data_IF_838019864441
#
_entry.id   IF_838019864441
#
_cell.length_a   1.000
_cell.length_b   1.000
_cell.length_c   1.000
_cell.angle_alpha   90.00
_cell.angle_beta   90.00
_cell.angle_gamma   90.00
#
_symmetry.space_group_name_H-M   'P 1'
#
loop_
_entity.id
_entity.type
_entity.pdbx_description
1 polymer ?
#
# COMPACT_ATOMS: atom_id res chain seq x y z
N UNK A 1 7.98 -14.12 -8.97
CA UNK A 1 6.98 -13.15 -7.67
C UNK A 1 7.51 -11.29 -8.06
N UNK A 2 8.63 -11.09 -8.02
CA UNK A 2 8.69 -9.63 -7.96
C UNK A 2 8.89 -8.83 -8.70
N UNK A 3 8.34 -8.82 -10.34
CA UNK A 3 8.01 -8.34 -11.52
C UNK A 3 6.45 -8.63 -11.48
N UNK A 4 5.85 -9.89 -11.15
CA UNK A 4 4.38 -10.04 -11.54
C UNK A 4 3.46 -8.89 -10.27
N UNK A 5 4.05 -8.99 -9.21
CA UNK A 5 3.11 -8.29 -8.23
C UNK A 5 3.44 -6.38 -8.53
N UNK A 6 3.93 -6.03 -9.33
CA UNK A 6 3.94 -4.38 -9.86
C UNK A 6 3.04 -4.35 -10.94
N UNK A 7 3.74 -5.05 -11.74
CA UNK A 7 2.51 -5.45 -12.90
C UNK A 7 0.78 -5.21 -12.74
N UNK A 8 0.64 -6.77 -12.03
CA UNK A 8 -0.88 -6.50 -11.65
C UNK A 8 -1.41 -6.01 -10.57
N UNK A 9 -0.69 -4.88 -9.85
CA UNK A 9 -0.81 -3.94 -9.14
C UNK A 9 -0.98 -2.34 -9.64
N UNK A 10 -0.09 -2.33 -11.21
CA UNK A 10 -0.47 -1.38 -11.82
C UNK A 10 -1.33 -1.34 -12.51
N UNK A 11 -1.85 -2.85 -13.35
CA UNK A 11 -2.99 -2.93 -14.05
C UNK A 11 -4.39 -2.64 -13.14
N UNK A 12 -4.25 -3.25 -12.03
CA UNK A 12 -5.80 -3.08 -10.92
C UNK A 12 -6.04 -1.61 -10.92
N UNK A 13 -4.92 -1.00 -10.47
CA UNK A 13 -5.16 0.50 -10.57
C UNK A 13 -5.66 1.28 -11.87
N UNK A 14 -5.54 0.41 -13.09
CA UNK A 14 -5.55 1.64 -14.29
C UNK A 14 -7.22 1.35 -14.60
N UNK A 15 -6.75 -0.16 -14.54
CA UNK A 15 -8.47 -0.54 -14.71
C UNK A 15 -9.70 -0.47 -13.54
N UNK A 16 -9.41 -0.12 -12.52
CA UNK A 16 -9.88 0.61 -11.65
C UNK A 16 -10.42 1.96 -11.41
N UNK A 17 -9.56 2.63 -11.81
CA UNK A 17 -9.56 3.98 -12.48
C UNK A 17 -10.62 3.89 -13.62
N UNK A 18 -10.40 3.58 -14.80
CA UNK A 18 -11.03 3.92 -16.22
C UNK A 18 -12.43 3.17 -16.23
N UNK A 19 -12.79 1.94 -15.49
CA UNK A 19 -14.01 1.23 -15.42
C UNK A 19 -14.68 1.26 -13.88
N UNK A 20 -13.54 1.59 -12.92
CA UNK A 20 -14.83 1.07 -11.50
C UNK A 20 -15.29 2.24 -10.93
N UNK A 21 -14.27 3.72 -11.65
CA UNK A 21 -14.44 4.95 -11.32
C UNK A 21 -15.91 5.44 -10.40
N UNK A 22 -16.77 4.70 -10.60
CA UNK A 22 -18.33 5.01 -10.34
C UNK A 22 -19.18 4.03 -9.13
N UNK A 23 -17.84 3.01 -9.04
CA UNK A 23 -18.46 2.74 -7.83
C UNK A 23 -18.24 3.07 -6.23
N UNK A 24 -19.15 2.50 -5.53
CA UNK A 24 -18.81 2.89 -4.18
C UNK A 24 -17.45 2.60 -3.76
N UNK A 25 -16.41 2.82 -3.08
CA UNK A 25 -15.32 2.44 -2.44
C UNK A 25 -15.32 1.64 -1.80
N UNK A 26 -16.84 1.24 -0.90
CA UNK A 26 -17.20 0.02 0.04
C UNK A 26 -17.32 -1.20 -0.30
N UNK A 27 -18.10 -1.30 -1.55
CA UNK A 27 -18.36 -2.18 -2.57
C UNK A 27 -17.26 -2.95 -2.92
N UNK A 28 -16.45 -1.57 -3.45
CA UNK A 28 -14.89 -2.40 -4.35
C UNK A 28 -14.12 -3.01 -3.14
N UNK A 29 -13.90 -2.57 -1.90
CA UNK A 29 -13.07 -3.72 -1.19
C UNK A 29 -14.11 -4.55 -0.16
N UNK A 30 -15.24 -4.90 -0.45
CA UNK A 30 -15.91 -5.55 0.31
C UNK A 30 -16.29 -6.60 -1.06
N UNK A 31 -15.95 -6.56 -2.29
CA UNK A 31 -15.44 -8.29 -3.08
C UNK A 31 -13.91 -8.01 -2.85
N UNK A 32 -13.64 -7.02 -2.96
CA UNK A 32 -12.13 -7.91 -2.66
C UNK A 32 -11.79 -8.77 -1.77
N UNK A 33 -12.33 -8.30 -0.29
CA UNK A 33 -11.99 -8.90 0.58
C UNK A 33 -13.01 -10.53 0.74
N UNK A 34 -13.91 -10.39 -0.27
CA UNK A 34 -14.69 -12.34 -0.39
C UNK A 34 -14.17 -12.81 -1.51
N UNK A 35 -13.67 -12.26 -2.65
CA UNK A 35 -12.66 -12.94 -3.37
C UNK A 35 -11.39 -13.55 -2.61
N UNK A 36 -10.96 -12.71 -2.32
CA UNK A 36 -9.73 -13.06 -0.87
C UNK A 36 -9.55 -13.93 -0.04
N UNK A 37 -11.07 -14.23 0.57
CA UNK A 37 -11.63 -15.06 1.52
C UNK A 37 -11.73 -16.34 1.07
N UNK A 38 -12.41 -16.43 -0.35
CA UNK A 38 -12.17 -17.46 -1.17
C UNK A 38 -10.65 -17.87 -1.80
N UNK A 39 -9.97 -17.21 -1.93
CA UNK A 39 -8.29 -17.72 -2.24
C UNK A 39 -7.98 -18.18 -1.32
N UNK A 40 -8.26 -17.90 0.11
CA UNK A 40 -7.51 -18.43 1.52
C UNK A 40 -8.39 -19.98 1.51
N UNK A 41 -8.87 -20.27 1.08
CA UNK A 41 -9.81 -21.43 1.35
C UNK A 41 -8.38 -22.53 1.44
N UNK A 42 -7.58 -23.17 0.46
CA UNK A 42 -7.09 -24.06 0.58
C UNK A 42 -6.00 -23.92 1.11
N UNK A 43 -5.53 -22.78 1.75
CA UNK A 43 -4.64 -22.62 2.84
C UNK A 43 -4.85 -22.82 4.32
N UNK A 44 -6.47 -22.90 4.58
CA UNK A 44 -7.31 -23.30 5.58
C UNK A 44 -6.31 -24.28 6.36
N UNK A 45 -5.95 -25.21 5.72
CA UNK A 45 -5.64 -26.43 6.51
C UNK A 45 -4.20 -26.63 7.06
N UNK A 46 -3.31 -25.49 6.52
CA UNK A 46 -2.08 -25.36 6.99
C UNK A 46 -2.35 -24.91 7.95
N UNK A 47 -3.43 -23.88 8.25
CA UNK A 47 -3.30 -22.89 8.90
C UNK A 47 -3.97 -23.30 10.79
N UNK A 48 -5.20 -24.11 10.10
CA UNK A 48 -5.57 -24.59 11.25
C UNK A 48 -5.28 -25.42 12.30
N UNK A 49 -3.64 -25.85 12.03
CA UNK A 49 -2.86 -26.61 13.28
C UNK A 49 -2.24 -25.19 14.01
N UNK A 50 -2.19 -24.06 13.60
CA UNK A 50 -1.89 -23.15 14.55
C UNK A 50 -2.76 -21.45 14.99
N UNK A 51 -4.24 -22.15 15.11
CA UNK A 51 -4.75 -21.41 15.54
C UNK A 51 -5.34 -21.84 16.99
N UNK A 52 -4.72 -22.93 17.11
CA UNK A 52 -4.73 -23.51 18.76
C UNK A 52 -3.86 -22.73 20.12
N UNK A 53 -2.30 -22.14 18.81
CA UNK A 53 -1.76 -21.58 19.99
C UNK A 53 -1.99 -19.98 19.59
N UNK A 54 -2.98 -19.20 19.57
CA UNK A 54 -3.26 -18.08 19.56
C UNK A 54 -3.47 -17.51 21.11
N UNK A 55 -2.64 -16.56 21.84
CA UNK A 55 -3.02 -16.11 22.15
C UNK A 55 -4.49 -14.75 22.46
N UNK A 56 -5.16 -14.78 23.42
CA UNK A 56 -6.11 -13.34 23.02
C UNK A 56 -5.56 -12.23 23.19
N UNK A 57 -4.35 -11.96 23.25
CA UNK A 57 -4.17 -10.65 22.86
C UNK A 57 -3.36 -10.98 21.11
N UNK A 58 -3.21 -11.85 20.57
CA UNK A 58 -2.57 -11.90 18.99
C UNK A 58 -4.01 -11.58 18.64
N UNK A 59 -5.40 -12.58 18.63
CA UNK A 59 -6.60 -12.01 17.97
C UNK A 59 -7.12 -10.91 18.06
N UNK A 60 -6.47 -10.37 19.13
CA UNK A 60 -6.97 -8.54 18.98
C UNK A 60 -5.86 -7.59 18.14
N UNK A 61 -4.50 -7.93 18.31
CA UNK A 61 -3.70 -7.80 16.98
C UNK A 61 -4.23 -8.07 15.46
N UNK A 62 -4.48 -8.96 15.76
CA UNK A 62 -5.29 -9.41 14.35
C UNK A 62 -6.40 -8.45 13.67
N UNK A 63 -7.16 -8.66 14.53
CA UNK A 63 -8.47 -7.75 14.40
C UNK A 63 -7.89 -6.12 14.03
N UNK A 64 -7.14 -5.84 14.63
CA UNK A 64 -6.66 -4.39 14.93
C UNK A 64 -5.83 -4.27 13.44
N UNK A 65 -5.01 -5.07 13.05
CA UNK A 65 -4.30 -4.90 11.67
C UNK A 65 -5.47 -5.01 10.71
N UNK A 66 -6.56 -5.93 10.42
CA UNK A 66 -7.29 -6.60 9.65
C UNK A 66 -8.59 -5.38 9.48
N UNK A 67 -8.99 -4.39 10.36
CA UNK A 67 -9.86 -3.46 9.97
C UNK A 67 -8.97 -2.13 9.70
N UNK A 68 -7.83 -2.10 10.70
CA UNK A 68 -7.21 -0.65 10.48
C UNK A 68 -6.02 -1.08 9.28
N UNK A 69 -5.52 -1.71 9.18
CA UNK A 69 -4.46 -1.47 8.33
C UNK A 69 -4.50 -2.20 6.82
N UNK A 70 -6.09 -2.73 6.40
CA UNK A 70 -6.69 -3.11 5.54
C UNK A 70 -8.16 -2.61 4.98
N UNK A 71 -8.87 -2.98 6.23
CA UNK A 71 -10.36 -2.35 5.29
C UNK A 71 -10.30 -0.55 5.55
N UNK A 72 -9.57 0.07 6.63
CA UNK A 72 -9.88 1.71 6.28
C UNK A 72 -8.66 2.46 5.55
N UNK A 73 -7.27 1.86 5.28
CA UNK A 73 -6.33 1.77 4.34
C UNK A 73 -6.92 1.24 2.94
N UNK A 74 -7.37 0.09 2.67
CA UNK A 74 -8.00 0.55 1.22
C UNK A 74 -9.28 1.28 0.87
N UNK A 75 -10.17 1.48 1.87
CA UNK A 75 -11.36 2.27 1.83
C UNK A 75 -10.72 3.68 1.45
N UNK A 76 -9.75 3.93 2.21
CA UNK A 76 -9.15 5.74 2.30
C UNK A 76 -8.40 5.54 0.72
N UNK A 77 -7.79 4.43 0.05
CA UNK A 77 -7.34 4.86 -1.12
C UNK A 77 -8.13 4.88 -2.47
N UNK A 78 -9.15 3.58 -1.98
CA UNK A 78 -10.37 3.79 -3.12
C UNK A 78 -10.87 5.12 -3.33
N UNK A 79 -11.57 5.63 -1.85
CA UNK A 79 -11.56 7.02 -2.05
C UNK A 79 -10.93 7.71 -2.94
N UNK A 80 -9.35 7.96 -2.18
CA UNK A 80 -8.25 9.02 -2.87
C UNK A 80 -8.56 8.68 -4.45
N UNK A 81 -8.20 7.50 -4.86
CA UNK A 81 -7.78 7.41 -6.63
C UNK A 81 -9.25 7.98 -6.99
N UNK A 82 -10.48 7.81 -6.82
CA UNK A 82 -12.34 8.38 -7.13
C UNK A 82 -12.10 10.10 -7.07
N UNK A 83 -11.07 11.03 -6.21
CA UNK A 83 -11.63 12.30 -6.33
C UNK A 83 -10.25 12.64 -6.45
N UNK A 84 -9.03 12.03 -6.69
CA UNK A 84 -7.97 12.35 -6.84
C UNK A 84 -7.37 11.92 -8.44
N UNK A 85 -6.57 13.06 -9.30
CA UNK A 85 -6.31 12.34 -10.42
C UNK A 85 -5.03 11.33 -9.95
N UNK A 86 -4.82 10.28 -11.02
CA UNK A 86 -4.15 8.88 -10.43
C UNK A 86 -2.39 9.36 -9.90
N UNK A 87 -1.98 10.49 -11.00
CA UNK A 87 -0.61 11.39 -10.69
C UNK A 87 -0.49 11.67 -9.13
N UNK A 88 -1.35 11.87 -8.45
CA UNK A 88 -1.40 12.62 -7.32
C UNK A 88 -1.81 11.25 -6.31
N UNK A 89 -2.43 10.36 -6.34
CA UNK A 89 -2.74 9.54 -5.39
C UNK A 89 -1.05 8.48 -5.87
N UNK A 90 -0.55 8.56 -6.47
CA UNK A 90 0.68 8.12 -6.95
C UNK A 90 1.99 8.53 -6.22
N UNK A 91 1.71 9.57 -6.00
CA UNK A 91 2.40 10.79 -5.08
C UNK A 91 2.66 10.18 -3.52
N UNK A 92 0.92 9.80 -3.32
CA UNK A 92 1.07 9.57 -1.47
C UNK A 92 1.53 8.14 -1.64
N UNK A 93 1.63 7.41 -2.63
CA UNK A 93 2.50 5.98 -2.26
C UNK A 93 3.86 6.45 -1.89
N UNK A 94 4.86 7.52 -2.50
CA UNK A 94 5.73 7.66 -2.18
C UNK A 94 6.10 8.15 -0.46
N UNK A 95 4.97 8.56 0.07
CA UNK A 95 5.21 8.74 1.25
C UNK A 95 5.04 7.74 2.58
N UNK A 96 4.29 6.69 1.67
CA UNK A 96 4.48 5.37 2.50
C UNK A 96 5.84 4.86 2.86
N UNK A 97 7.05 4.70 2.70
CA UNK A 97 8.36 3.93 2.82
C UNK A 97 8.93 4.94 4.21
N UNK A 98 8.52 6.63 3.99
CA UNK A 98 8.85 7.69 4.91
C UNK A 98 8.33 7.83 5.96
N UNK A 99 6.74 7.10 5.98
CA UNK A 99 5.95 6.66 6.95
C UNK A 99 6.32 6.27 7.72
N UNK A 100 6.69 4.86 7.32
CA UNK A 100 7.12 3.40 7.56
C UNK A 100 8.28 3.61 8.48
N UNK A 101 9.49 4.18 7.98
CA UNK A 101 10.55 4.35 8.47
C UNK A 101 10.34 5.36 10.06
N UNK A 102 9.38 6.53 9.89
CA UNK A 102 9.12 7.15 11.09
C UNK A 102 8.58 6.06 12.17
N UNK A 103 7.33 5.62 11.86
CA UNK A 103 7.03 4.81 12.30
C UNK A 103 7.64 3.47 13.48
N UNK A 104 8.34 2.71 12.63
CA UNK A 104 9.30 1.79 13.30
C UNK A 104 10.22 2.37 13.86
N UNK A 105 10.96 3.57 13.38
CA UNK A 105 11.43 3.92 14.90
C UNK A 105 10.67 4.54 16.17
N UNK A 106 9.74 5.22 16.15
CA UNK A 106 8.93 5.73 16.91
C UNK A 106 8.31 4.27 17.97
N UNK A 107 7.66 3.74 17.28
CA UNK A 107 7.06 2.29 18.19
C UNK A 107 7.98 1.19 18.68
N UNK A 108 9.26 1.29 17.14
CA UNK A 108 9.86 -0.28 17.72
C UNK A 108 11.07 0.47 18.79
N UNK A 109 11.41 1.38 18.61
CA UNK A 109 12.84 2.21 19.57
C UNK A 109 13.99 1.68 19.07
N UNK A 110 13.80 0.55 18.23
CA UNK A 110 15.50 -0.26 18.07
C UNK A 110 16.18 0.27 17.23
N UNK A 111 17.55 0.78 17.61
CA UNK A 111 18.33 1.90 17.04
C UNK A 111 18.66 0.82 16.11
N UNK A 112 18.53 1.04 14.79
CA UNK A 112 18.70 0.71 13.33
C UNK A 112 20.28 -0.23 13.56
N UNK A 113 20.54 -1.30 12.76
CA UNK A 113 21.75 -1.50 12.93
C UNK A 113 22.32 -0.87 11.53
N UNK A 114 23.91 -0.42 11.47
CA UNK A 114 24.52 0.38 10.22
C UNK A 114 23.62 0.15 9.30
N UNK A 115 23.55 -1.54 8.54
CA UNK A 115 22.81 -1.84 7.66
C UNK A 115 21.35 -1.26 6.96
N UNK A 116 20.59 -1.51 8.43
CA UNK A 116 19.27 -0.60 8.27
C UNK A 116 19.38 0.90 7.91
N UNK A 117 20.45 1.51 8.76
CA UNK A 117 20.49 3.30 8.24
C UNK A 117 21.23 3.35 6.99
N UNK A 118 21.77 2.11 6.17
CA UNK A 118 22.16 2.19 4.86
C UNK A 118 21.34 1.93 4.10
N UNK A 119 20.49 1.25 4.48
CA UNK A 119 19.02 0.89 3.68
C UNK A 119 17.85 1.88 3.78
N UNK A 120 17.59 2.50 5.10
CA UNK A 120 16.86 3.79 4.78
C UNK A 120 17.40 4.93 3.99
N UNK A 121 18.52 5.43 4.13
CA UNK A 121 19.16 6.19 3.11
C UNK A 121 18.90 5.73 1.78
N UNK A 122 19.69 5.04 0.93
CA UNK A 122 18.84 4.56 0.09
C UNK A 122 17.68 4.58 -0.35
N UNK A 123 16.56 4.34 0.74
CA UNK A 123 15.31 4.27 0.26
C UNK A 123 15.00 5.61 0.20
N UNK A 124 15.28 6.39 0.79
CA UNK A 124 15.11 7.98 0.91
C UNK A 124 15.48 8.63 -0.07
N UNK A 125 16.95 8.66 -0.89
CA UNK A 125 17.76 8.89 -1.80
C UNK A 125 16.91 8.50 -3.21
N UNK A 126 15.90 7.10 -3.36
CA UNK A 126 15.50 6.46 -4.66
C UNK A 126 14.07 7.45 -4.48
N UNK A 127 13.34 7.52 -3.39
CA UNK A 127 12.02 8.46 -3.11
C UNK A 127 12.67 10.07 -3.86
N UNK A 128 13.79 10.40 -3.22
CA UNK A 128 13.92 11.77 -3.78
C UNK A 128 14.55 11.94 -5.37
N UNK A 129 14.93 11.12 -5.50
CA UNK A 129 15.46 11.01 -7.27
C UNK A 129 13.74 10.70 -7.88
N UNK A 130 13.25 9.61 -7.66
CA UNK A 130 12.05 9.29 -8.28
C UNK A 130 10.66 11.12 -8.29
N UNK A 131 11.11 11.81 -7.16
CA UNK A 131 10.34 12.94 -6.98
C UNK A 131 10.87 14.01 -7.54
N UNK A 132 12.22 13.74 -7.92
CA UNK A 132 12.89 15.17 -8.31
C UNK A 132 12.82 14.95 -10.18
N UNK A 133 13.15 13.32 -10.39
CA UNK A 133 12.52 13.31 -12.25
C UNK A 133 11.03 13.72 -12.55
N UNK A 134 10.02 13.78 -11.87
CA UNK A 134 8.76 13.74 -11.84
C UNK A 134 8.70 15.31 -11.83
N UNK A 135 9.08 15.88 -11.04
CA UNK A 135 8.79 18.06 -10.84
C UNK A 135 9.51 18.02 -12.15
N UNK A 136 10.77 17.13 -12.83
CA UNK A 136 10.95 18.19 -13.49
C UNK A 136 10.35 18.15 -14.96
N UNK A 137 9.51 16.54 -15.06
CA UNK A 137 8.88 16.15 -16.34
C UNK A 137 7.64 17.29 -16.41
N UNK A 138 6.92 17.50 -15.06
CA UNK A 138 6.23 18.06 -14.71
C UNK A 138 6.09 20.06 -15.15
N UNK A 139 7.37 20.37 -15.13
CA UNK A 139 7.95 21.68 -15.41
C UNK A 139 7.70 21.76 -17.15
N UNK A 140 8.71 20.61 -17.65
CA UNK A 140 9.07 20.72 -19.00
C UNK A 140 7.24 20.47 -19.99
N UNK A 141 6.33 19.84 -19.26
CA UNK A 141 4.65 19.53 -19.89
C UNK A 141 4.22 21.21 -19.91
N UNK A 142 4.24 22.14 -19.19
CA UNK A 142 4.24 23.26 -18.70
C UNK A 142 4.66 24.27 -19.70
N UNK A 143 5.97 24.25 -20.23
CA UNK A 143 7.02 25.47 -20.98
C UNK A 143 6.62 25.07 -22.70
N UNK A 144 6.35 23.91 -22.68
CA UNK A 144 5.36 23.86 -24.27
C UNK A 144 4.38 23.86 -24.74
N UNK A 145 3.60 24.56 -23.90
CA UNK A 145 2.20 25.25 -23.93
C UNK A 145 2.48 26.60 -23.80
N UNK A 146 3.65 27.38 -23.87
CA UNK A 146 3.74 28.76 -23.77
C UNK A 146 4.66 29.04 -25.09
#
# INVERSE_FOLDING_TARGET
LCLVAPFTWAGFNVLYKREFGNLDPFSTIGVCLIIGSFVMIPFYSSAAGSLGEFSGSQWVWMIYTAIGGTVLAYYLWYWALQRLEANKTMSYNYAVPISALLWSWLVMGILPSSLSILGGVILVGGVYLTQTQRLVKRKGERFEFN
#
